data_IF_932516360184
#
_entry.id   IF_932516360184
#
_cell.length_a   1.000
_cell.length_b   1.000
_cell.length_c   1.000
_cell.angle_alpha   90.00
_cell.angle_beta   90.00
_cell.angle_gamma   90.00
#
_symmetry.space_group_name_H-M   'P 1'
#
loop_
_entity.id
_entity.type
_entity.pdbx_description
1 polymer ?
#
# COMPACT_ATOMS: atom_id res chain seq x y z
N UNK A 1 -24.08 -25.95 2.52
CA UNK A 1 -23.58 -24.83 3.41
C UNK A 1 -22.10 -24.75 2.07
N UNK A 2 -22.18 -23.19 1.98
CA UNK A 2 -21.04 -22.67 0.58
C UNK A 2 -20.34 -22.13 1.91
N UNK A 3 -19.39 -22.94 2.16
CA UNK A 3 -18.21 -22.85 2.85
C UNK A 3 -17.58 -20.95 2.13
N UNK A 4 -17.67 -20.25 3.04
CA UNK A 4 -16.74 -18.78 2.06
C UNK A 4 -15.45 -19.00 2.43
N UNK A 5 -14.61 -19.03 0.97
CA UNK A 5 -13.46 -18.98 0.94
C UNK A 5 -12.71 -18.22 1.68
N UNK A 6 -12.11 -18.29 2.23
CA UNK A 6 -10.87 -17.02 3.24
C UNK A 6 -10.31 -15.89 1.60
N UNK A 7 -10.82 -15.20 2.06
CA UNK A 7 -10.22 -13.89 0.89
C UNK A 7 -8.82 -13.77 1.00
N UNK A 8 -7.90 -15.23 0.37
CA UNK A 8 -6.46 -14.61 0.32
C UNK A 8 -6.13 -13.44 -0.34
N UNK A 9 -6.15 -12.36 0.19
CA UNK A 9 -5.29 -11.21 -0.19
C UNK A 9 -3.89 -11.55 -1.04
N UNK A 10 -3.69 -10.85 -1.99
CA UNK A 10 -2.37 -10.74 -2.70
C UNK A 10 -1.36 -10.88 -1.85
N UNK A 11 0.09 -11.37 -1.71
CA UNK A 11 1.02 -11.49 -0.98
C UNK A 11 2.26 -10.99 -1.37
N UNK A 12 2.95 -10.50 -0.69
CA UNK A 12 3.98 -9.80 -1.52
C UNK A 12 5.18 -10.75 -0.53
N UNK A 13 6.25 -11.14 -1.29
CA UNK A 13 7.68 -11.85 -0.72
C UNK A 13 8.09 -10.79 0.09
N UNK A 14 9.44 -10.98 1.14
CA UNK A 14 9.88 -10.24 1.89
C UNK A 14 10.56 -9.29 1.46
N UNK A 15 11.30 -9.32 0.27
CA UNK A 15 11.73 -8.07 -0.70
C UNK A 15 10.62 -7.27 -1.00
N UNK A 16 9.92 -7.71 -1.57
CA UNK A 16 9.09 -6.17 -1.92
C UNK A 16 7.90 -5.99 -0.71
N UNK A 17 7.97 -6.89 0.25
CA UNK A 17 7.63 -6.10 1.64
C UNK A 17 8.26 -5.64 2.02
N UNK A 18 9.53 -5.59 2.59
CA UNK A 18 10.57 -4.28 2.78
C UNK A 18 10.46 -3.26 2.13
N UNK A 19 10.62 -3.28 0.45
CA UNK A 19 10.80 -2.02 -0.20
C UNK A 19 9.25 -1.40 -0.03
N UNK A 20 8.75 -1.62 0.34
CA UNK A 20 7.03 -1.70 0.56
C UNK A 20 7.39 -0.53 1.89
N UNK A 21 7.71 -0.75 2.85
CA UNK A 21 7.88 -0.45 4.41
C UNK A 21 8.45 1.45 3.79
N UNK A 22 9.67 0.79 3.23
CA UNK A 22 10.94 1.89 3.30
C UNK A 22 10.18 2.56 2.56
N UNK A 23 9.67 2.68 1.64
CA UNK A 23 8.60 3.46 0.19
C UNK A 23 7.41 4.41 0.65
N UNK A 24 6.97 3.60 2.08
CA UNK A 24 5.83 4.64 3.25
C UNK A 24 6.98 5.11 4.29
N UNK A 25 7.61 4.79 4.62
CA UNK A 25 8.76 5.50 5.74
C UNK A 25 9.03 6.79 5.31
N UNK A 26 9.75 7.18 3.48
CA UNK A 26 9.93 8.23 2.86
C UNK A 26 9.13 8.75 2.43
N UNK A 27 7.57 8.38 2.54
CA UNK A 27 6.44 9.36 1.76
C UNK A 27 5.75 9.84 3.18
N UNK A 28 6.10 9.31 4.24
CA UNK A 28 5.42 10.01 5.89
C UNK A 28 6.65 11.03 6.26
N UNK A 29 7.91 11.39 5.26
CA UNK A 29 8.62 12.66 5.56
C UNK A 29 8.66 13.80 6.22
N UNK A 30 8.47 14.42 6.99
CA UNK A 30 7.54 16.04 6.78
C UNK A 30 8.47 16.38 5.68
N UNK A 31 9.55 16.18 5.32
CA UNK A 31 10.43 17.27 4.15
C UNK A 31 10.58 16.76 2.92
N UNK A 32 9.92 15.75 2.58
CA UNK A 32 9.89 15.05 1.19
C UNK A 32 9.41 16.46 0.14
N UNK A 33 10.41 16.65 -0.41
CA UNK A 33 9.80 17.23 -1.73
C UNK A 33 8.82 16.84 -2.91
N UNK A 34 7.68 17.97 -3.61
CA UNK A 34 6.68 17.09 -3.83
C UNK A 34 7.09 16.21 -5.36
N UNK A 35 7.93 16.55 -6.17
CA UNK A 35 8.59 16.06 -7.10
C UNK A 35 9.00 14.67 -6.73
N UNK A 36 10.04 14.44 -5.99
CA UNK A 36 10.37 13.53 -4.98
C UNK A 36 9.15 12.32 -4.47
N UNK A 37 7.80 12.80 -4.19
CA UNK A 37 6.72 12.38 -4.11
C UNK A 37 6.50 11.67 -4.87
N UNK A 38 6.14 11.99 -6.06
CA UNK A 38 5.44 11.65 -7.29
C UNK A 38 6.21 10.18 -7.43
N UNK A 39 7.48 9.94 -7.45
CA UNK A 39 8.59 8.92 -8.00
C UNK A 39 7.47 7.57 -7.00
N UNK A 40 7.84 7.89 -5.57
CA UNK A 40 7.41 6.66 -4.69
C UNK A 40 6.26 6.24 -4.68
N UNK A 41 5.36 7.66 -4.83
CA UNK A 41 4.23 6.97 -4.99
C UNK A 41 3.50 6.26 -5.71
N UNK A 42 4.16 6.44 -7.37
CA UNK A 42 4.12 5.92 -8.83
C UNK A 42 4.66 4.21 -8.23
N UNK A 43 5.86 4.07 -7.57
CA UNK A 43 6.57 3.01 -7.62
C UNK A 43 5.82 2.24 -6.84
N UNK A 44 5.23 2.66 -5.30
CA UNK A 44 4.33 1.88 -4.52
C UNK A 44 3.04 1.33 -4.57
N UNK A 45 2.73 1.75 -5.55
CA UNK A 45 1.07 2.14 -6.35
C UNK A 45 1.34 0.48 -7.05
N UNK A 46 2.23 0.59 -8.27
CA UNK A 46 2.45 -0.02 -8.81
C UNK A 46 3.06 -1.68 -8.13
N UNK A 47 3.80 -1.46 -6.83
CA UNK A 47 4.31 -2.72 -6.23
C UNK A 47 3.11 -3.05 -5.17
N UNK A 48 1.83 -2.31 -4.83
CA UNK A 48 1.27 -2.90 -3.92
C UNK A 48 -0.17 -2.91 -5.09
N UNK A 49 -0.59 -2.83 -6.39
CA UNK A 49 -1.54 -2.91 -7.67
C UNK A 49 -2.74 -1.85 -6.72
N UNK A 50 -2.80 -0.57 -5.66
CA UNK A 50 -3.56 0.17 -5.22
C UNK A 50 -3.77 1.64 -5.64
N UNK A 51 -4.76 2.03 -6.70
CA UNK A 51 -4.37 3.50 -6.75
C UNK A 51 -4.83 4.34 -5.91
N UNK A 52 -4.39 4.69 -5.53
CA UNK A 52 -4.73 6.01 -4.32
C UNK A 52 -4.20 5.35 -3.16
N UNK A 53 -2.94 4.83 -3.09
CA UNK A 53 -2.38 4.37 -1.67
C UNK A 53 -2.06 5.76 -0.69
N UNK A 54 -2.07 7.17 -1.42
CA UNK A 54 -1.96 8.37 -0.22
C UNK A 54 -3.15 8.06 0.38
N UNK A 55 -4.06 8.23 0.14
CA UNK A 55 -5.48 7.95 0.66
C UNK A 55 -5.48 7.01 1.93
N UNK A 56 -4.64 5.89 2.19
CA UNK A 56 -4.62 5.31 3.61
C UNK A 56 -3.60 5.68 4.12
N UNK A 57 -1.93 6.33 3.74
CA UNK A 57 -1.30 7.08 4.31
C UNK A 57 -1.36 8.28 5.08
N UNK A 58 -2.46 9.15 4.29
CA UNK A 58 -2.91 10.41 4.86
C UNK A 58 -4.13 10.82 5.23
N UNK A 59 -5.17 10.08 4.72
CA UNK A 59 -6.49 10.60 4.88
C UNK A 59 -7.47 9.33 5.81
N UNK A 60 -6.90 8.02 5.65
CA UNK A 60 -7.47 7.34 7.11
C UNK A 60 -7.64 7.63 8.64
N UNK A 61 -8.63 7.70 9.42
CA UNK A 61 -8.60 7.94 10.50
C UNK A 61 -9.63 6.66 10.99
N UNK A 62 -8.73 6.14 12.25
CA UNK A 62 -7.71 6.35 12.63
C UNK A 62 -6.24 6.13 11.51
N UNK A 63 -5.08 6.91 11.89
CA UNK A 63 -3.86 6.27 10.90
C UNK A 63 -3.57 5.16 11.29
N UNK A 64 -3.45 4.50 9.82
CA UNK A 64 -2.58 3.15 9.90
C UNK A 64 -1.16 2.65 10.03
N UNK A 65 -0.91 1.94 10.62
CA UNK A 65 0.98 1.94 11.26
C UNK A 65 0.96 1.01 9.15
N UNK A 66 2.35 1.28 9.32
CA UNK A 66 2.69 0.89 7.88
C UNK A 66 2.96 -0.37 7.26
N UNK A 67 2.91 -1.15 8.12
CA UNK A 67 1.96 -3.09 8.44
C UNK A 67 0.42 -2.79 7.72
N UNK A 68 0.04 -2.13 8.13
CA UNK A 68 -2.00 -1.98 7.84
C UNK A 68 -1.89 -1.39 7.15
N UNK A 69 -1.18 -0.47 6.31
CA UNK A 69 -1.16 -0.05 5.19
C UNK A 69 -1.09 -0.83 3.40
N UNK A 70 -0.18 -1.61 4.12
CA UNK A 70 0.71 -2.85 3.12
C UNK A 70 -0.80 -4.04 3.07
N UNK A 71 -0.91 -4.44 4.72
CA UNK A 71 -2.06 -5.14 4.76
C UNK A 71 -3.49 -5.03 4.01
N UNK A 72 -3.88 -3.53 3.76
CA UNK A 72 -4.89 -2.89 3.59
C UNK A 72 -4.74 -3.13 1.96
N UNK A 73 -3.79 -2.36 1.51
CA UNK A 73 -3.66 -2.12 0.10
C UNK A 73 -3.51 -4.00 -0.83
N UNK A 74 -3.41 -4.54 -0.16
CA UNK A 74 -2.62 -6.20 -0.84
C UNK A 74 -4.83 -6.93 -0.58
N UNK A 75 -5.21 -6.51 0.15
CA UNK A 75 -6.91 -6.61 0.02
C UNK A 75 -7.11 -6.07 -1.20
N UNK A 76 -7.00 -4.94 -1.76
CA UNK A 76 -7.80 -4.74 -2.94
C UNK A 76 -7.25 -5.02 -3.89
N UNK A 77 -8.55 -5.77 -4.65
CA UNK A 77 -8.62 -6.68 -5.76
C UNK A 77 -8.83 -5.26 -7.04
N UNK A 78 -7.82 -5.43 -7.94
CA UNK A 78 -8.47 -4.50 -8.87
C UNK A 78 -9.17 -5.52 -9.61
N UNK A 79 -10.29 -4.55 -10.45
CA UNK A 79 -11.59 -4.68 -11.13
C UNK A 79 -10.69 -5.07 -12.32
N UNK A 80 -10.03 -6.03 -12.83
CA UNK A 80 -9.61 -7.08 -14.05
C UNK A 80 -10.72 -6.91 -15.18
N UNK A 81 -11.22 -6.26 -16.03
CA UNK A 81 -11.98 -6.73 -17.26
C UNK A 81 -10.98 -7.70 -17.65
#
# INVERSE_FOLDING_TARGET
MKSGEPSVGRTLDDSKRRRARDLIHRLRAPRLPDEASGELFDELEKLLLYPGVADLLFWRAPELSVDDVIDEALRYRPFVG
#
